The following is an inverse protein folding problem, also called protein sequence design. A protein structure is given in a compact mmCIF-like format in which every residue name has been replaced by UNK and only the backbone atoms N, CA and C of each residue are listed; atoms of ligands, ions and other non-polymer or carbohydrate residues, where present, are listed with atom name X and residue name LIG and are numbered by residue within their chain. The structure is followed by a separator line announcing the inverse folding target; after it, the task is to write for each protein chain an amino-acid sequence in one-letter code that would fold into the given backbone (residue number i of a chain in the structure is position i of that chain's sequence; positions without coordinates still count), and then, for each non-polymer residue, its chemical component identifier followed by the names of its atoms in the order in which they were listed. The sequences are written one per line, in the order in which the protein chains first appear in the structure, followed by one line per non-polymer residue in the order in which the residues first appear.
data_IF_371611281942
#
_entry.id   IF_371611281942
#
_cell.length_a   1.000
_cell.length_b   1.000
_cell.length_c   1.000
_cell.angle_alpha   90.00
_cell.angle_beta   90.00
_cell.angle_gamma   90.00
#
_symmetry.space_group_name_H-M   'P 1'
#
loop_
_entity.id
_entity.type
_entity.pdbx_description
1 polymer ?
#
# COMPACT_ATOMS: atom_id res chain seq x y z
N UNK A 1 3.85 -8.17 -2.49
CA UNK A 1 2.80 -8.28 -2.37
C UNK A 1 1.97 -9.29 -2.74
N UNK A 2 0.99 -9.52 -1.41
CA UNK A 2 0.17 -10.55 -1.55
C UNK A 2 -0.52 -10.60 -2.49
N UNK A 3 -1.23 -9.22 -3.07
CA UNK A 3 -2.56 -9.41 -4.20
C UNK A 3 -1.77 -8.95 -5.39
N UNK A 4 -1.88 -9.28 -6.67
CA UNK A 4 -1.37 -9.08 -7.89
C UNK A 4 -2.22 -7.14 -8.30
N UNK A 5 -1.12 -6.29 -8.55
CA UNK A 5 -1.50 -4.52 -8.84
C UNK A 5 -3.05 -4.81 -9.37
N UNK A 6 -3.39 -5.76 -10.34
CA UNK A 6 -4.35 -5.45 -11.43
C UNK A 6 -5.58 -5.71 -10.42
N UNK A 7 -5.29 -6.66 -9.42
CA UNK A 7 -6.49 -7.26 -8.54
C UNK A 7 -6.67 -6.26 -7.28
N UNK A 8 -5.30 -5.37 -6.96
CA UNK A 8 -5.85 -4.51 -5.95
C UNK A 8 -6.75 -3.15 -7.06
N UNK A 9 -5.99 -2.68 -8.01
CA UNK A 9 -7.02 -1.69 -8.75
C UNK A 9 -8.07 -1.96 -9.12
N UNK A 10 -8.67 -3.40 -9.16
CA UNK A 10 -10.24 -3.49 -9.17
C UNK A 10 -10.96 -3.47 -7.82
N UNK A 11 -9.89 -3.89 -7.17
CA UNK A 11 -10.59 -3.39 -5.82
C UNK A 11 -11.22 -2.06 -5.26
N UNK A 12 -9.95 -1.44 -5.65
CA UNK A 12 -10.41 0.20 -5.60
C UNK A 12 -11.47 0.89 -6.16
N UNK A 13 -10.92 0.48 -7.41
CA UNK A 13 -12.02 1.06 -8.35
C UNK A 13 -13.85 0.64 -8.25
N UNK A 14 -14.25 -0.76 -7.63
CA UNK A 14 -15.10 -0.97 -7.33
C UNK A 14 -15.71 -0.32 -5.93
N UNK A 15 -14.65 -0.24 -5.51
CA UNK A 15 -15.23 1.23 -3.91
C UNK A 15 -15.28 2.13 -4.48
N UNK A 16 -14.96 2.67 -5.53
CA UNK A 16 -15.34 4.49 -5.66
C UNK A 16 -16.53 4.50 -6.46
N UNK A 17 -16.53 3.73 -7.85
CA UNK A 17 -17.77 3.85 -8.48
C UNK A 17 -18.97 2.75 -7.69
N UNK A 18 -18.50 2.32 -6.64
CA UNK A 18 -19.88 0.97 -5.88
C UNK A 18 -20.63 0.30 -6.95
N UNK A 19 -19.91 -0.24 -8.16
CA UNK A 19 -20.29 -1.14 -9.43
C UNK A 19 -19.28 -2.58 -9.43
N UNK A 20 -19.83 -3.19 -9.27
CA UNK A 20 -19.29 -4.84 -9.28
C UNK A 20 -18.73 -5.02 -10.82
N UNK A 21 -17.41 -5.38 -10.72
CA UNK A 21 -17.06 -6.21 -12.72
C UNK A 21 -17.10 -7.27 -12.64
N UNK A 22 -18.05 -8.24 -11.84
CA UNK A 22 -18.51 -9.61 -11.99
C UNK A 22 -19.32 -9.63 -11.42
N UNK A 23 -20.87 -10.13 -12.04
CA UNK A 23 -22.09 -10.06 -10.69
C UNK A 23 -22.31 -11.29 -9.60
N UNK A 24 -21.22 -11.90 -9.74
CA UNK A 24 -21.39 -12.95 -8.77
C UNK A 24 -21.18 -12.60 -7.23
N UNK A 25 -22.50 -12.63 -7.00
CA UNK A 25 -22.45 -12.38 -5.22
C UNK A 25 -22.61 -11.15 -4.44
N UNK A 26 -23.51 -10.28 -5.64
CA UNK A 26 -24.27 -8.82 -5.28
C UNK A 26 -25.38 -8.74 -6.22
N UNK A 27 -26.46 -8.38 -4.92
CA UNK A 27 -27.94 -8.34 -5.57
C UNK A 27 -28.16 -8.09 -7.25
N UNK A 28 -29.38 -9.04 -7.91
CA UNK A 28 -29.72 -8.58 -9.13
C UNK A 28 -29.77 -6.96 -9.28
N UNK A 29 -29.69 -6.20 -8.42
CA UNK A 29 -30.18 -4.99 -8.70
C UNK A 29 -29.31 -3.69 -8.91
N UNK A 30 -27.81 -4.70 -8.53
CA UNK A 30 -26.61 -3.95 -8.96
C UNK A 30 -26.12 -3.73 -10.64
N UNK A 31 -26.08 -2.87 -10.99
CA UNK A 31 -25.07 -2.58 -12.56
C UNK A 31 -23.96 -3.01 -12.24
N UNK A 32 -23.83 -3.59 -13.09
CA UNK A 32 -21.60 -3.62 -13.89
C UNK A 32 -21.38 -2.63 -14.07
N UNK A 33 -20.36 -2.69 -13.99
CA UNK A 33 -19.23 -1.41 -14.93
C UNK A 33 -19.43 -1.35 -15.87
N UNK A 34 -19.47 -0.45 -16.47
CA UNK A 34 -19.22 -0.33 -18.15
C UNK A 34 -18.21 0.28 -18.55
N UNK A 35 -18.04 0.53 -19.65
CA UNK A 35 -16.61 0.56 -20.80
C UNK A 35 -16.40 1.74 -19.84
N UNK A 36 -17.36 2.88 -19.62
CA UNK A 36 -16.88 4.44 -19.49
C UNK A 36 -17.06 4.25 -18.04
N UNK A 37 -17.46 3.81 -17.47
CA UNK A 37 -17.11 3.72 -15.66
C UNK A 37 -16.03 3.05 -15.78
N UNK A 38 -15.13 2.45 -16.79
CA UNK A 38 -13.87 1.92 -16.67
C UNK A 38 -13.11 2.76 -16.82
N UNK A 39 -13.22 3.35 -18.41
CA UNK A 39 -12.40 4.78 -18.30
C UNK A 39 -11.99 5.36 -17.29
N UNK A 40 -13.48 6.04 -16.52
CA UNK A 40 -13.62 7.04 -15.46
C UNK A 40 -12.49 6.55 -14.46
N UNK A 41 -12.52 5.33 -13.72
CA UNK A 41 -12.21 4.59 -13.08
C UNK A 41 -10.79 4.57 -13.18
N UNK A 42 -10.16 4.07 -13.92
CA UNK A 42 -8.80 4.16 -14.85
C UNK A 42 -7.75 5.59 -14.19
N UNK A 43 -8.45 6.81 -14.98
CA UNK A 43 -8.05 8.09 -14.52
C UNK A 43 -8.18 8.33 -13.32
N UNK A 44 -9.22 8.07 -12.43
CA UNK A 44 -9.32 8.12 -11.20
C UNK A 44 -7.93 7.42 -10.06
N UNK A 45 -7.64 6.23 -10.90
CA UNK A 45 -6.97 5.54 -9.95
C UNK A 45 -5.51 5.82 -10.61
N UNK A 46 -5.61 6.60 -11.60
CA UNK A 46 -3.83 6.92 -11.75
C UNK A 46 -3.83 8.28 -11.02
N UNK A 47 -4.51 8.96 -11.02
CA UNK A 47 -4.34 10.17 -10.37
C UNK A 47 -4.49 10.37 -8.84
N UNK A 48 -5.34 9.18 -8.14
CA UNK A 48 -5.12 9.11 -6.89
C UNK A 48 -4.34 8.28 -6.06
N UNK A 49 -3.80 7.22 -6.56
CA UNK A 49 -2.63 6.12 -6.20
C UNK A 49 -0.97 5.95 -6.92
N UNK A 50 -0.26 6.60 -6.14
CA UNK A 50 1.25 6.71 -6.77
C UNK A 50 1.79 4.58 -5.97
N UNK A 51 2.27 4.14 -6.75
CA UNK A 51 2.81 2.72 -6.67
C UNK A 51 4.31 3.28 -6.18
N UNK A 52 4.53 2.61 -5.04
CA UNK A 52 6.16 2.24 -5.02
C UNK A 52 6.47 0.82 -5.12
N UNK A 53 7.30 0.45 -6.59
CA UNK A 53 7.90 -0.87 -6.19
C UNK A 53 9.61 -0.84 -6.47
N UNK A 54 9.45 -1.88 -5.75
CA UNK A 54 10.99 -2.90 -5.79
C UNK A 54 11.19 -3.55 -7.57
N UNK A 55 11.91 -3.18 -7.81
CA UNK A 55 12.02 -4.12 -9.10
C UNK A 55 12.77 -5.24 -9.56
N UNK A 56 14.42 -4.70 -8.10
CA UNK A 56 15.14 -6.17 -7.94
C UNK A 56 14.36 -7.04 -7.47
N UNK A 57 15.37 -8.40 -7.06
CA UNK A 57 15.43 -9.35 -5.95
C UNK A 57 15.71 -9.00 -4.84
N UNK A 58 16.00 -8.01 -4.32
CA UNK A 58 16.51 -7.78 -2.91
C UNK A 58 14.69 -6.82 -2.21
N UNK A 59 14.90 -7.06 -1.14
CA UNK A 59 13.66 -6.81 -0.09
C UNK A 59 13.84 -4.83 0.10
N UNK A 60 13.16 -3.99 0.12
CA UNK A 60 12.86 -2.43 -0.05
C UNK A 60 13.44 -2.64 1.49
N UNK A 61 14.34 -1.89 1.66
CA UNK A 61 14.58 -1.05 3.48
C UNK A 61 13.55 0.08 3.20
N UNK A 62 13.17 -0.08 4.68
CA UNK A 62 11.79 0.80 5.47
C UNK A 62 12.41 2.66 4.86
N UNK A 63 13.94 2.75 5.25
CA UNK A 63 14.61 3.94 4.59
C UNK A 63 14.37 4.37 2.93
N UNK A 64 14.78 3.22 2.18
CA UNK A 64 14.88 3.13 0.60
C UNK A 64 12.66 3.86 0.36
N UNK A 65 12.06 3.15 0.82
CA UNK A 65 10.46 3.31 0.70
C UNK A 65 10.15 5.05 1.83
N UNK A 66 10.73 5.21 2.45
CA UNK A 66 10.33 6.58 3.06
C UNK A 66 10.46 7.81 2.21
N UNK A 67 12.34 7.27 1.09
CA UNK A 67 12.62 8.37 0.62
C UNK A 67 11.74 8.26 -0.83
N UNK A 68 11.21 7.33 -0.95
CA UNK A 68 10.48 7.70 -2.40
C UNK A 68 9.02 7.62 -2.18
N UNK A 69 8.81 7.35 -0.65
CA UNK A 69 7.21 8.53 -0.33
C UNK A 69 7.58 9.83 -0.29
N UNK A 70 8.61 10.37 0.44
CA UNK A 70 9.14 11.85 0.13
C UNK A 70 8.75 12.15 -1.00
N UNK A 71 9.32 11.57 -2.08
CA UNK A 71 9.13 12.41 -3.36
C UNK A 71 8.17 12.40 -3.63
N UNK A 72 7.00 11.28 -3.30
CA UNK A 72 5.85 11.64 -3.67
C UNK A 72 4.83 12.53 -2.97
N UNK A 73 5.26 12.86 -1.84
CA UNK A 73 4.63 14.00 -1.62
C UNK A 73 5.13 15.22 -1.84
N UNK A 74 6.14 15.02 -2.09
CA UNK A 74 6.72 16.79 -3.04
C UNK A 74 6.48 16.53 -3.94
N UNK A 75 6.33 15.38 -4.92
CA UNK A 75 6.10 15.93 -6.57
C UNK A 75 4.12 15.62 -6.61
N UNK A 76 3.96 15.31 -5.95
CA UNK A 76 2.34 14.60 -6.07
C UNK A 76 1.42 14.96 -5.03
N UNK A 77 1.99 15.50 -3.87
CA UNK A 77 1.04 16.21 -2.68
C UNK A 77 0.43 15.05 -2.02
N UNK A 78 1.08 13.80 -1.87
CA UNK A 78 0.65 12.39 -1.64
C UNK A 78 0.58 13.15 0.05
N UNK A 79 -0.90 12.67 0.55
CA UNK A 79 -1.06 12.98 2.20
C UNK A 79 -1.08 11.41 3.05
N UNK A 80 -0.84 10.05 2.08
CA UNK A 80 -1.34 8.93 2.51
C UNK A 80 -0.34 8.37 2.38
N UNK A 81 0.04 7.15 2.98
CA UNK A 81 1.10 6.00 2.72
C UNK A 81 0.71 4.61 3.61
N UNK A 82 0.44 3.77 2.29
CA UNK A 82 0.09 2.87 2.82
C UNK A 82 1.51 1.56 2.70
N UNK A 83 1.71 0.60 3.48
CA UNK A 83 3.09 -0.16 4.35
C UNK A 83 2.38 -1.51 4.19
N UNK A 84 1.69 -2.59 3.49
CA UNK A 84 1.41 -3.55 3.41
C UNK A 84 1.87 -5.04 2.49
N UNK A 85 2.21 -6.10 3.24
CA UNK A 85 2.64 -6.20 4.55
C UNK A 85 3.80 -5.49 5.35
N UNK A 86 4.22 -5.00 6.08
CA UNK A 86 5.35 -4.52 7.01
C UNK A 86 6.70 -5.58 6.81
N UNK A 87 6.31 -7.14 7.01
CA UNK A 87 7.23 -8.07 6.82
C UNK A 87 7.98 -8.07 5.34
N UNK A 88 7.50 -7.45 4.31
CA UNK A 88 8.22 -7.67 3.35
C UNK A 88 9.26 -6.11 3.08
N UNK A 89 9.28 -5.44 3.85
CA UNK A 89 10.57 -4.65 4.72
C UNK A 89 11.81 -5.66 4.92
N UNK A 90 13.28 -5.12 4.26
CA UNK A 90 14.08 -5.74 4.52
C UNK A 90 14.80 -5.38 6.05
N UNK A 91 14.80 -6.50 6.54
CA UNK A 91 15.46 -7.07 7.88
C UNK A 91 16.63 -6.93 7.53
N UNK A 92 17.03 -5.77 7.72
CA UNK A 92 18.93 -5.72 7.80
C UNK A 92 19.26 -5.56 9.22
N UNK A 93 18.97 -6.73 10.19
CA UNK A 93 18.83 -6.26 11.41
C UNK A 93 20.23 -6.64 11.78
N UNK A 94 21.14 -6.51 12.32
CA UNK A 94 22.65 -6.73 12.38
C UNK A 94 22.47 -7.76 13.93
N UNK A 95 23.16 -8.75 13.63
CA UNK A 95 22.93 -10.11 14.18
C UNK A 95 22.67 -9.93 16.37
N UNK A 96 23.87 -8.86 16.33
CA UNK A 96 23.36 -7.99 17.66
C UNK A 96 21.70 -7.74 18.25
N UNK A 97 21.37 -7.84 17.04
CA UNK A 97 19.68 -6.80 17.38
C UNK A 97 18.66 -7.82 17.69
N UNK A 98 17.63 -7.60 18.58
CA UNK A 98 16.49 -7.98 18.89
C UNK A 98 15.51 -7.65 18.03
N UNK A 99 14.73 -8.09 16.96
CA UNK A 99 13.61 -7.90 16.43
C UNK A 99 12.87 -6.69 17.00
N UNK A 100 12.45 -6.66 18.35
CA UNK A 100 11.48 -5.72 18.95
C UNK A 100 12.17 -4.14 18.83
N UNK A 101 13.93 -4.26 19.02
CA UNK A 101 14.56 -2.90 19.34
C UNK A 101 14.41 -2.81 17.28
N UNK A 102 14.81 -3.52 16.57
CA UNK A 102 14.84 -3.44 15.16
C UNK A 102 13.18 -2.68 14.73
N UNK A 103 12.13 -3.15 15.11
CA UNK A 103 10.82 -2.38 15.02
C UNK A 103 10.76 -1.46 15.37
N UNK A 104 11.11 -1.14 16.67
CA UNK A 104 10.94 -0.06 17.20
C UNK A 104 11.81 1.05 16.69
N UNK A 105 13.07 0.85 15.78
CA UNK A 105 13.49 1.82 15.58
C UNK A 105 12.92 2.11 14.19
N UNK A 106 12.52 1.10 13.56
CA UNK A 106 11.62 1.38 11.92
C UNK A 106 10.83 2.05 12.65
N UNK A 107 9.23 1.91 13.46
CA UNK A 107 8.24 2.47 13.72
C UNK A 107 8.96 3.72 13.91
N UNK A 108 9.87 4.36 14.63
CA UNK A 108 10.33 5.83 14.93
C UNK A 108 10.58 6.81 13.58
N UNK A 109 11.16 5.89 12.73
CA UNK A 109 11.31 6.50 11.08
C UNK A 109 9.82 6.87 10.54
N UNK A 110 9.29 6.19 10.76
CA UNK A 110 8.09 6.20 9.91
C UNK A 110 7.11 6.95 10.67
N UNK A 111 7.41 7.35 12.04
CA UNK A 111 6.51 8.29 13.11
C UNK A 111 7.10 9.71 12.83
N UNK A 112 8.37 9.87 12.21
CA UNK A 112 9.35 11.12 12.02
C UNK A 112 8.69 11.22 10.93
N UNK A 113 8.50 10.91 9.90
CA UNK A 113 8.00 11.06 8.14
C UNK A 113 7.01 11.59 8.63
N UNK A 114 6.04 10.84 8.95
CA UNK A 114 4.64 11.51 9.28
C UNK A 114 4.16 12.49 10.42
N UNK A 115 4.85 12.85 10.79
CA UNK A 115 5.17 14.40 11.53
C UNK A 115 5.53 15.43 10.60
N UNK A 116 6.68 15.16 9.88
CA UNK A 116 7.49 15.96 9.28
C UNK A 116 6.64 16.45 7.74
N UNK A 117 6.09 15.56 7.04
CA UNK A 117 5.41 15.49 5.52
C UNK A 117 4.18 15.57 5.92
N UNK A 118 3.38 15.89 6.99
CA UNK A 118 2.35 15.41 7.12
C UNK A 118 1.34 14.37 6.71
N UNK A 119 1.82 13.69 6.13
CA UNK A 119 1.28 12.57 5.82
C UNK A 119 0.90 11.24 6.49
N UNK A 120 -0.14 10.60 6.85
CA UNK A 120 -0.74 9.33 7.66
C UNK A 120 -0.31 8.08 7.24
N UNK A 121 0.24 7.32 7.86
CA UNK A 121 0.80 5.91 7.47
C UNK A 121 0.15 4.90 8.24
N UNK A 122 0.19 4.56 7.44
CA UNK A 122 -1.02 2.97 7.41
C UNK A 122 0.68 2.06 7.57
N UNK A 123 0.41 1.36 8.38
CA UNK A 123 1.20 0.04 8.76
C UNK A 123 1.05 -0.81 9.06
N UNK A 124 0.84 -2.06 8.07
CA UNK A 124 -0.42 -3.03 8.37
C UNK A 124 0.86 -4.16 8.79
N UNK A 125 0.54 -5.09 9.86
CA UNK A 125 0.82 -6.00 10.66
C UNK A 125 0.41 -7.36 10.41
N UNK A 126 0.75 -8.06 9.19
CA UNK A 126 0.20 -9.65 9.26
C UNK A 126 0.29 -10.31 10.49
N UNK A 127 -0.46 -10.83 11.15
CA UNK A 127 -0.22 -11.55 12.41
C UNK A 127 0.37 -13.00 11.78
N UNK A 128 1.85 -13.25 12.76
CA UNK A 128 2.65 -14.59 12.02
C UNK A 128 1.51 -15.35 12.23
N UNK A 129 0.71 -16.78 11.47
CA UNK A 129 -0.27 -17.56 11.32
C UNK A 129 0.67 -18.75 12.80
N UNK A 130 0.00 -18.53 13.87
CA UNK A 130 -0.14 -19.55 14.86
C UNK A 130 0.04 -20.92 14.45
N UNK A 131 1.48 -21.53 14.34
CA UNK A 131 1.23 -22.92 13.86
C UNK A 131 0.33 -23.92 15.27
N UNK A 132 -0.47 -24.24 15.17
CA UNK A 132 -1.26 -24.85 16.31
C UNK A 132 -0.14 -26.55 15.82
#
# INVERSE_FOLDING_TARGET
MENKVRDHARKLMEKHLKKPFFSAGYPDSVERLSEEDLARGKEWLNNTFHLIRCEDDCLPSVKWVLQLAKAAVLRHGVRGLVIDPYNELDHQRPPSMTETKYVSQMLTKIKRFAQHHSCHVWFVAHPRQLHQ
#
